data_IF_140457221950
#
_entry.id   IF_140457221950
#
_cell.length_a   1.000
_cell.length_b   1.000
_cell.length_c   1.000
_cell.angle_alpha   90.00
_cell.angle_beta   90.00
_cell.angle_gamma   90.00
#
_symmetry.space_group_name_H-M   'P 1'
#
loop_
_entity.id
_entity.type
_entity.pdbx_description
1 polymer ?
#
# COMPACT_ATOMS: atom_id res chain seq x y z
N UNK A 1 5.74 21.06 -13.87
CA UNK A 1 5.10 20.44 -12.51
C UNK A 1 4.73 22.38 -12.55
N UNK A 2 3.61 22.67 -11.57
CA UNK A 2 4.04 23.56 -10.44
C UNK A 2 4.82 23.00 -9.49
N UNK A 3 5.24 24.06 -8.27
CA UNK A 3 5.66 23.80 -6.81
C UNK A 3 4.46 23.16 -6.64
N UNK A 4 3.11 23.65 -6.40
CA UNK A 4 1.83 22.89 -5.78
C UNK A 4 1.82 21.62 -6.17
N UNK A 5 1.57 21.19 -7.42
CA UNK A 5 2.08 19.73 -7.94
C UNK A 5 2.52 18.54 -7.46
N UNK A 6 4.06 19.61 -7.15
CA UNK A 6 5.26 18.50 -6.53
C UNK A 6 5.14 17.89 -5.11
N UNK A 7 4.55 19.13 -4.09
CA UNK A 7 4.44 19.18 -2.71
C UNK A 7 3.14 18.15 -3.40
N UNK A 8 2.61 18.16 -3.38
CA UNK A 8 1.35 17.43 -3.49
C UNK A 8 1.50 15.79 -4.09
N UNK A 9 1.93 15.49 -5.11
CA UNK A 9 3.18 14.01 -5.36
C UNK A 9 3.68 13.93 -3.91
N UNK A 10 4.62 14.30 -3.67
CA UNK A 10 5.32 14.16 -2.20
C UNK A 10 4.30 14.23 -0.79
N UNK A 11 3.29 14.82 -0.60
CA UNK A 11 2.79 14.56 0.57
C UNK A 11 1.68 12.66 0.12
N UNK A 12 1.40 12.58 -1.30
CA UNK A 12 0.50 11.64 -1.77
C UNK A 12 1.61 9.95 -1.08
N UNK A 13 2.89 10.92 -1.80
CA UNK A 13 3.94 9.42 -1.70
C UNK A 13 3.99 9.15 -0.52
N UNK A 14 4.25 9.85 0.78
CA UNK A 14 4.59 10.14 1.76
C UNK A 14 3.25 9.43 2.83
N UNK A 15 2.21 9.31 2.43
CA UNK A 15 0.79 8.77 2.33
C UNK A 15 1.00 7.40 2.51
N UNK A 16 1.45 6.79 0.97
CA UNK A 16 1.19 5.42 0.90
C UNK A 16 2.32 4.61 1.55
N UNK A 17 3.50 5.11 2.28
CA UNK A 17 4.28 4.58 2.82
C UNK A 17 3.64 4.32 4.44
N UNK A 18 3.03 5.39 5.15
CA UNK A 18 2.09 5.20 6.05
C UNK A 18 0.61 4.37 5.93
N UNK A 19 0.42 4.42 5.03
CA UNK A 19 -0.80 3.28 4.40
C UNK A 19 -0.35 1.78 4.58
N UNK A 20 0.94 1.51 4.75
CA UNK A 20 1.75 -0.10 4.85
C UNK A 20 1.59 -0.06 6.28
N UNK A 21 1.42 0.47 7.13
CA UNK A 21 0.86 -0.21 8.45
C UNK A 21 -0.34 -0.18 8.59
N UNK A 22 -1.24 -0.36 9.91
CA UNK A 22 -2.66 -0.39 10.40
C UNK A 22 -2.69 0.94 10.87
N UNK A 23 -2.71 1.57 10.55
CA UNK A 23 -2.51 3.48 11.29
C UNK A 23 -4.14 4.03 10.54
N UNK A 24 -4.72 4.23 11.37
CA UNK A 24 -5.99 5.00 11.39
C UNK A 24 -5.63 5.84 9.93
N UNK A 25 -6.68 5.96 9.03
CA UNK A 25 -6.64 7.03 7.63
C UNK A 25 -7.25 8.61 7.98
N UNK A 26 -6.88 8.96 9.66
CA UNK A 26 -7.48 9.94 10.27
C UNK A 26 -6.42 10.51 10.49
N UNK A 27 -5.50 9.58 10.91
CA UNK A 27 -4.11 9.82 11.49
C UNK A 27 -2.81 10.08 10.01
N UNK A 28 -3.23 9.82 9.30
CA UNK A 28 -2.18 9.77 8.34
C UNK A 28 -2.39 11.20 7.44
N UNK A 29 -3.88 11.35 7.29
CA UNK A 29 -4.21 12.96 6.62
C UNK A 29 -4.04 13.77 7.41
N UNK A 30 -3.53 13.77 8.71
CA UNK A 30 -2.93 14.77 9.66
C UNK A 30 -2.04 14.77 9.51
N UNK A 31 -1.10 13.54 9.38
CA UNK A 31 0.70 13.16 9.31
C UNK A 31 0.96 13.91 7.78
N UNK A 32 0.07 13.92 7.13
CA UNK A 32 0.57 14.57 5.67
C UNK A 32 0.27 15.95 5.18
N UNK A 33 -0.42 16.49 6.24
CA UNK A 33 -0.88 17.76 6.63
C UNK A 33 -2.39 18.28 5.27
N UNK A 34 -3.12 17.58 5.53
CA UNK A 34 -4.25 17.94 5.15
C UNK A 34 -5.37 18.06 6.65
N UNK A 35 -6.33 18.63 6.23
CA UNK A 35 -7.44 19.67 6.96
C UNK A 35 -8.32 18.94 7.53
N UNK A 36 -8.70 17.59 6.42
CA UNK A 36 -9.85 17.22 6.26
C UNK A 36 -9.39 15.56 5.56
N UNK A 37 -10.26 14.16 6.48
CA UNK A 37 -9.95 13.31 5.60
C UNK A 37 -10.87 13.15 4.14
N UNK A 38 -11.76 13.63 4.26
CA UNK A 38 -12.58 13.76 2.69
C UNK A 38 -11.56 14.36 1.85
N UNK A 39 -10.87 15.34 2.32
CA UNK A 39 -10.03 16.16 0.74
C UNK A 39 -9.34 15.10 0.54
N UNK A 40 -8.28 15.04 1.22
CA UNK A 40 -7.44 14.01 1.63
C UNK A 40 -7.93 12.65 0.51
N UNK A 41 -8.99 11.85 0.61
CA UNK A 41 -9.42 10.60 0.21
C UNK A 41 -9.64 10.54 -1.17
N UNK A 42 -10.15 12.08 -1.84
CA UNK A 42 -10.78 12.46 -2.79
C UNK A 42 -9.43 12.62 -3.84
N UNK A 43 -8.03 13.42 -3.18
CA UNK A 43 -7.03 13.51 -3.56
C UNK A 43 -6.11 12.49 -3.78
N UNK A 44 -6.09 11.59 -2.78
CA UNK A 44 -5.42 9.93 -2.67
C UNK A 44 -5.95 9.17 -4.21
N UNK A 45 -7.26 9.37 -4.36
CA UNK A 45 -8.07 8.47 -5.27
C UNK A 45 -7.43 8.83 -6.65
N UNK A 46 -7.69 10.33 -6.43
CA UNK A 46 -7.04 10.69 -8.09
C UNK A 46 -5.31 10.52 -8.40
N UNK A 47 -4.96 10.59 -7.31
CA UNK A 47 -3.37 9.81 -7.67
C UNK A 47 -3.34 8.77 -7.74
N UNK A 48 -3.88 7.87 -6.76
CA UNK A 48 -3.48 6.47 -6.78
C UNK A 48 -4.48 5.47 -7.64
N UNK A 49 -5.59 5.89 -7.96
CA UNK A 49 -6.92 4.96 -8.46
C UNK A 49 -7.59 4.14 -7.49
N UNK A 50 -7.22 4.22 -5.85
CA UNK A 50 -7.89 3.87 -5.15
C UNK A 50 -7.82 4.37 -3.75
N UNK A 51 -9.33 4.32 -2.84
CA UNK A 51 -9.36 4.92 -2.03
C UNK A 51 -7.98 4.62 -1.05
N UNK A 52 -7.80 5.49 0.25
CA UNK A 52 -7.12 5.47 1.35
C UNK A 52 -7.00 4.10 2.02
N UNK A 53 -8.28 3.70 2.58
CA UNK A 53 -8.90 2.17 3.12
C UNK A 53 -8.41 1.13 2.06
N UNK A 54 -8.78 1.28 0.66
CA UNK A 54 -8.85 -0.16 0.04
C UNK A 54 -7.10 -0.61 -0.34
N UNK A 55 -6.43 1.00 -0.72
CA UNK A 55 -4.93 0.95 -0.31
C UNK A 55 -4.22 0.24 0.60
N UNK A 56 -4.41 0.63 1.96
CA UNK A 56 -4.20 -0.02 3.40
C UNK A 56 -4.48 -1.50 3.82
N UNK A 57 -5.84 -1.71 3.59
CA UNK A 57 -6.35 -3.31 3.35
C UNK A 57 -5.55 -4.08 1.94
N UNK A 58 -5.06 -3.71 0.60
CA UNK A 58 -4.52 -4.23 -0.18
C UNK A 58 -2.96 -4.58 0.71
N UNK A 59 -2.52 -3.51 1.03
CA UNK A 59 -0.75 -3.37 1.60
C UNK A 59 -1.10 -4.21 2.85
N UNK A 60 -2.11 -4.17 3.43
CA UNK A 60 -1.95 -5.49 4.55
C UNK A 60 -2.06 -6.70 4.40
N UNK A 61 -2.93 -7.24 3.07
CA UNK A 61 -3.28 -8.35 2.91
C UNK A 61 -1.87 -9.00 2.13
N UNK A 62 -1.42 -8.17 1.11
CA UNK A 62 0.19 -8.71 0.78
C UNK A 62 0.82 -8.79 1.87
N UNK A 63 1.22 -8.32 2.90
CA UNK A 63 1.97 -8.16 3.88
C UNK A 63 1.65 -9.47 4.43
N UNK A 64 0.66 -9.69 5.48
CA UNK A 64 0.48 -11.05 5.89
C UNK A 64 0.67 -12.34 4.69
N UNK A 65 0.29 -11.91 3.63
CA UNK A 65 0.00 -13.48 2.29
C UNK A 65 2.01 -13.73 1.78
N UNK A 66 2.87 -12.98 2.24
CA UNK A 66 3.97 -13.28 1.95
C UNK A 66 4.40 -13.81 3.27
N UNK A 67 4.57 -13.07 5.11
CA UNK A 67 4.34 -14.07 5.85
C UNK A 67 3.80 -15.79 6.02
N UNK A 68 2.56 -15.86 5.62
CA UNK A 68 1.88 -17.20 5.94
C UNK A 68 1.78 -17.95 4.39
N UNK A 69 1.52 -17.36 3.65
CA UNK A 69 1.85 -18.42 1.81
C UNK A 69 3.04 -17.72 0.84
N UNK A 70 4.32 -17.17 1.36
CA UNK A 70 5.08 -17.17 0.40
C UNK A 70 5.66 -17.56 -0.85
N UNK A 71 4.73 -19.16 -0.83
CA UNK A 71 4.81 -19.87 -2.17
C UNK A 71 4.03 -19.20 -3.25
N UNK A 72 2.77 -18.33 -2.59
CA UNK A 72 1.89 -17.85 -4.00
C UNK A 72 2.57 -17.00 -4.49
N UNK A 73 3.71 -15.88 -3.87
CA UNK A 73 4.15 -14.73 -5.29
C UNK A 73 5.47 -15.31 -5.60
N UNK A 74 6.04 -16.40 -5.29
CA UNK A 74 6.90 -17.27 -6.15
C UNK A 74 6.70 -17.46 -7.60
N UNK A 75 7.21 -17.04 -8.82
CA UNK A 75 6.42 -17.86 -10.12
C UNK A 75 6.96 -19.06 -10.17
N UNK A 76 5.86 -20.13 -10.60
CA UNK A 76 5.96 -21.46 -11.33
C UNK A 76 7.15 -21.75 -11.35
N UNK A 77 8.21 -21.27 -12.42
CA UNK A 77 9.36 -21.45 -12.62
C UNK A 77 10.46 -21.52 -11.77
N UNK A 78 10.37 -20.87 -10.59
CA UNK A 78 11.08 -20.59 -9.34
C UNK A 78 10.94 -21.61 -7.84
N UNK A 79 10.38 -22.47 -8.29
CA UNK A 79 9.52 -23.68 -7.18
C UNK A 79 10.20 -24.63 -8.21
N UNK A 80 11.39 -25.37 -7.61
CA UNK A 80 12.08 -26.52 -8.05
C UNK A 80 11.31 -27.44 -7.66
N UNK A 81 10.65 -28.53 -8.39
CA UNK A 81 9.72 -29.22 -7.72
C UNK A 81 10.71 -30.61 -7.64
N UNK A 82 12.11 -31.04 -7.52
CA UNK A 82 12.66 -31.86 -6.90
C UNK A 82 13.15 -31.86 -5.44
N UNK A 83 12.20 -32.80 -4.24
CA UNK A 83 12.36 -33.08 -3.52
C UNK A 83 11.21 -33.31 -2.34
N UNK A 84 10.56 -34.28 -3.16
CA UNK A 84 9.51 -35.38 -2.18
C UNK A 84 9.27 -36.71 -2.21
N UNK A 85 10.21 -37.13 -2.34
CA UNK A 85 10.03 -38.92 -2.78
C UNK A 85 11.24 -39.49 -1.44
N UNK A 86 10.54 -39.42 -0.08
CA UNK A 86 10.95 -40.71 0.32
C UNK A 86 10.44 -42.11 0.74
N UNK A 87 11.12 -42.78 -0.66
CA UNK A 87 10.22 -44.23 -0.12
C UNK A 87 11.29 -45.06 1.21
#
# INVERSE_FOLDING_TARGET
>A
KTPHQYLTQVRIDHAKLLLQQPTPISHVCSAVGFDSVTSFTGLFKKYTGQSPSEFQQRQLQRQTDISCVPLKFVPNCFVHPEGDSNK
#
